data_IF_610114860853
#
_entry.id   IF_610114860853
#
_cell.length_a   1.000
_cell.length_b   1.000
_cell.length_c   1.000
_cell.angle_alpha   90.00
_cell.angle_beta   90.00
_cell.angle_gamma   90.00
#
_symmetry.space_group_name_H-M   'P 1'
#
loop_
_entity.id
_entity.type
_entity.pdbx_description
1 polymer ?
#
# COMPACT_ATOMS: atom_id res chain seq x y z
N UNK A 1 -27.85 -37.58 -19.99
CA UNK A 1 -27.69 -36.68 -19.97
C UNK A 1 -28.55 -35.65 -18.85
N UNK A 2 -27.39 -34.68 -18.08
CA UNK A 2 -27.51 -33.88 -17.00
C UNK A 2 -25.99 -32.90 -16.74
N UNK A 3 -25.84 -32.69 -17.39
CA UNK A 3 -24.53 -31.83 -17.06
C UNK A 3 -24.43 -30.58 -16.58
N UNK A 4 -23.25 -30.22 -15.73
CA UNK A 4 -23.10 -29.07 -15.00
C UNK A 4 -23.87 -28.59 -13.67
N UNK A 5 -22.71 -28.70 -12.73
CA UNK A 5 -22.67 -27.38 -11.73
C UNK A 5 -21.23 -27.50 -10.58
N UNK A 6 -20.23 -27.99 -11.90
CA UNK A 6 -18.78 -27.75 -10.60
C UNK A 6 -18.18 -26.52 -10.69
N UNK A 7 -18.19 -25.25 -10.74
CA UNK A 7 -18.26 -24.16 -11.11
C UNK A 7 -18.66 -22.90 -9.75
N UNK A 8 -19.20 -23.71 -8.56
CA UNK A 8 -19.22 -22.62 -7.66
C UNK A 8 -18.28 -22.61 -6.64
N UNK A 9 -16.51 -23.13 -6.93
CA UNK A 9 -15.64 -23.27 -6.10
C UNK A 9 -14.73 -22.06 -7.19
N UNK A 10 -14.07 -21.25 -6.16
CA UNK A 10 -12.53 -20.28 -5.92
C UNK A 10 -13.11 -19.30 -7.12
N UNK A 11 -14.03 -18.87 -7.06
CA UNK A 11 -13.74 -16.89 -7.19
C UNK A 11 -13.38 -16.58 -5.94
N UNK A 12 -12.37 -16.64 -5.61
CA UNK A 12 -11.69 -15.53 -4.80
C UNK A 12 -11.43 -14.28 -5.28
N UNK A 13 -12.69 -13.66 -5.20
CA UNK A 13 -12.66 -11.87 -5.63
C UNK A 13 -11.80 -11.56 -4.58
N UNK A 14 -10.57 -11.40 -4.64
CA UNK A 14 -9.46 -10.21 -4.26
C UNK A 14 -10.65 -9.17 -5.24
N UNK A 15 -11.72 -8.50 -3.93
CA UNK A 15 -11.42 -6.94 -4.16
C UNK A 15 -10.67 -6.37 -4.49
N UNK A 16 -10.50 -5.71 -5.74
CA UNK A 16 -9.10 -4.87 -6.13
C UNK A 16 -9.58 -3.92 -4.58
N UNK A 17 -8.40 -4.23 -4.18
CA UNK A 17 -7.52 -2.84 -2.76
C UNK A 17 -8.11 -1.69 -3.14
N UNK A 18 -9.24 -0.58 -2.95
CA UNK A 18 -9.62 0.46 -2.77
C UNK A 18 -7.72 0.92 -3.26
N UNK A 19 -7.76 2.35 -3.99
CA UNK A 19 -6.78 2.74 -4.41
C UNK A 19 -5.57 3.61 -3.35
N UNK A 20 -7.01 4.54 -2.59
CA UNK A 20 -6.37 4.92 -1.34
C UNK A 20 -5.88 3.63 0.33
N UNK A 21 -5.94 2.87 0.07
CA UNK A 21 -5.87 1.88 1.16
C UNK A 21 -4.51 0.98 0.42
N UNK A 22 -4.83 0.93 -1.02
CA UNK A 22 -3.17 0.18 -1.50
C UNK A 22 -2.25 1.47 -1.24
N UNK A 23 -2.41 2.78 -1.49
CA UNK A 23 -1.29 3.62 -1.56
C UNK A 23 -1.41 3.62 0.57
N UNK A 24 -1.74 3.67 0.89
CA UNK A 24 -1.62 3.70 2.54
C UNK A 24 -0.67 2.97 2.58
N UNK A 25 -0.70 1.40 2.86
CA UNK A 25 0.09 0.29 2.52
C UNK A 25 1.43 0.49 2.25
N UNK A 26 1.41 1.06 0.82
CA UNK A 26 2.88 1.55 0.10
C UNK A 26 3.55 2.21 1.10
N UNK A 27 3.33 3.45 1.68
CA UNK A 27 3.51 4.51 2.42
C UNK A 27 4.06 4.01 3.62
N UNK A 28 3.29 2.80 4.01
CA UNK A 28 3.97 2.11 5.28
C UNK A 28 4.65 1.39 5.06
N UNK A 29 4.97 0.48 3.99
CA UNK A 29 6.23 -0.06 3.50
C UNK A 29 7.14 0.82 3.71
N UNK A 30 7.25 2.07 2.51
CA UNK A 30 8.69 2.78 2.80
C UNK A 30 9.11 2.76 3.77
N UNK A 31 8.09 3.51 5.06
CA UNK A 31 8.68 3.88 6.13
C UNK A 31 9.28 2.58 6.76
N UNK A 32 8.84 1.73 6.76
CA UNK A 32 9.80 0.21 7.21
C UNK A 32 10.75 0.18 6.68
N UNK A 33 10.97 0.16 5.18
CA UNK A 33 12.62 0.27 4.50
C UNK A 33 13.27 1.21 5.12
N UNK A 34 12.77 2.31 4.88
CA UNK A 34 13.35 3.50 5.75
C UNK A 34 14.20 3.33 6.89
N UNK A 35 13.28 2.83 8.05
CA UNK A 35 14.03 2.16 9.38
C UNK A 35 15.04 0.92 8.87
N UNK A 36 14.65 0.91 7.94
CA UNK A 36 15.93 -0.72 7.38
C UNK A 36 17.23 -0.12 7.08
N UNK A 37 17.01 0.80 6.49
CA UNK A 37 18.49 1.55 5.65
C UNK A 37 18.96 2.28 6.93
N UNK A 38 18.21 3.10 7.48
CA UNK A 38 18.56 3.58 8.65
C UNK A 38 19.81 3.07 10.02
N UNK A 39 18.93 1.67 10.15
CA UNK A 39 19.32 1.10 10.78
C UNK A 39 20.60 -0.21 9.94
N UNK A 40 21.05 0.10 8.59
CA UNK A 40 22.12 -0.19 7.86
C UNK A 40 23.43 0.93 7.45
N UNK A 41 22.77 1.82 8.66
CA UNK A 41 23.90 3.18 8.37
C UNK A 41 23.12 4.05 6.84
N UNK A 42 22.45 3.49 6.87
CA UNK A 42 22.02 4.27 5.11
C UNK A 42 20.89 5.54 5.12
N UNK A 43 21.37 6.40 6.12
CA UNK A 43 20.50 7.66 6.13
C UNK A 43 19.94 8.55 5.54
N UNK A 44 20.85 8.56 4.09
CA UNK A 44 20.14 9.18 2.90
C UNK A 44 19.17 8.97 2.81
N UNK A 45 19.29 7.49 2.01
CA UNK A 45 18.26 6.78 1.80
C UNK A 45 16.99 6.82 2.61
N UNK A 46 17.02 6.59 3.98
CA UNK A 46 15.90 6.73 5.14
C UNK A 46 15.05 7.82 4.62
N UNK A 47 16.07 9.45 4.82
CA UNK A 47 15.42 10.50 4.78
C UNK A 47 14.46 10.59 3.41
N UNK A 48 15.06 10.10 2.46
CA UNK A 48 14.06 9.65 1.38
C UNK A 48 13.11 9.30 1.04
N UNK A 49 13.03 7.92 1.68
CA UNK A 49 12.20 7.14 2.26
C UNK A 49 10.91 7.20 2.64
N UNK A 50 11.69 8.29 4.18
CA UNK A 50 10.59 8.53 4.74
C UNK A 50 9.56 9.72 4.47
N UNK A 51 9.93 10.70 3.71
CA UNK A 51 9.97 12.38 2.81
C UNK A 51 8.72 11.63 1.52
N UNK A 52 9.10 10.49 1.05
CA UNK A 52 8.22 9.85 0.10
C UNK A 52 7.38 9.39 0.36
N UNK A 53 6.99 8.52 2.21
CA UNK A 53 6.13 7.86 2.72
C UNK A 53 5.26 8.88 2.94
N UNK A 54 5.67 9.67 3.64
CA UNK A 54 4.46 11.65 4.07
C UNK A 54 4.10 12.37 2.87
N UNK A 55 4.80 12.25 1.67
CA UNK A 55 4.16 12.81 0.44
C UNK A 55 2.69 12.20 0.17
N UNK A 56 3.32 10.72 0.34
CA UNK A 56 2.25 9.83 -0.23
C UNK A 56 0.43 9.81 0.99
N UNK A 57 1.36 10.13 1.92
CA UNK A 57 0.30 10.37 3.09
C UNK A 57 -0.59 12.02 2.99
N UNK A 58 0.49 12.60 2.64
CA UNK A 58 -0.45 13.72 2.68
C UNK A 58 -1.28 14.04 1.47
N UNK A 59 -0.99 13.43 0.15
CA UNK A 59 -1.64 13.55 -0.87
C UNK A 59 -2.81 12.56 -0.96
N UNK A 60 -2.64 11.35 -0.07
CA UNK A 60 -4.33 10.64 0.90
C UNK A 60 -5.30 11.67 1.38
N UNK A 61 -4.86 12.74 2.39
CA UNK A 61 -6.06 13.55 2.81
C UNK A 61 -6.53 14.10 2.36
N UNK A 62 -7.72 14.04 1.87
CA UNK A 62 -8.76 15.21 1.32
C UNK A 62 -8.25 16.89 1.90
N UNK A 63 -8.01 17.58 1.16
CA UNK A 63 -8.06 19.28 1.81
C UNK A 63 -9.14 19.06 2.63
N UNK A 64 -8.56 19.44 3.96
CA UNK A 64 -9.51 20.07 4.93
C UNK A 64 -10.36 21.47 4.29
N UNK A 65 -11.40 21.21 3.94
CA UNK A 65 -11.86 22.31 3.17
C UNK A 65 -12.48 23.31 3.85
N UNK A 66 -11.55 24.35 3.87
CA UNK A 66 -11.94 25.76 4.99
C UNK A 66 -13.21 26.49 4.91
#
# INVERSE_FOLDING_TARGET
MAMMNSEARKRSVTTPDEPTALAARLADAWDREADNEDARGNGFAAVILHQHARQLREALHPPLSA
#
